data_IF_441958345527
#
_entry.id   IF_441958345527
#
_cell.length_a   1.000
_cell.length_b   1.000
_cell.length_c   1.000
_cell.angle_alpha   90.00
_cell.angle_beta   90.00
_cell.angle_gamma   90.00
#
_symmetry.space_group_name_H-M   'P 1'
#
loop_
_entity.id
_entity.type
_entity.pdbx_description
1 polymer ?
#
# COMPACT_ATOMS: atom_id res chain seq x y z
N UNK A 1 4.20 24.60 5.99
CA UNK A 1 3.51 22.87 6.87
C UNK A 1 3.22 22.45 5.66
N UNK A 2 3.69 21.02 5.85
CA UNK A 2 3.10 20.20 5.22
C UNK A 2 2.32 19.28 5.94
N UNK A 3 0.70 18.88 5.51
CA UNK A 3 0.01 18.51 6.30
C UNK A 3 -0.25 16.89 5.62
N UNK A 4 0.18 16.56 4.54
CA UNK A 4 0.39 15.11 3.96
C UNK A 4 1.52 15.23 3.04
N UNK A 5 2.03 13.56 2.86
CA UNK A 5 3.32 13.45 2.56
C UNK A 5 2.95 11.80 2.79
N UNK A 6 3.03 11.24 1.19
CA UNK A 6 3.90 9.73 1.43
C UNK A 6 4.86 9.25 1.80
N UNK A 7 4.90 8.22 1.72
CA UNK A 7 5.86 7.41 2.28
C UNK A 7 6.59 6.91 1.01
N UNK A 8 5.91 6.49 -0.07
CA UNK A 8 6.34 5.86 -1.25
C UNK A 8 5.96 7.05 -2.47
N UNK A 9 6.78 7.62 -2.73
CA UNK A 9 6.17 8.09 -4.37
C UNK A 9 6.25 7.46 -5.36
N UNK A 10 5.35 8.06 -6.27
CA UNK A 10 5.31 7.73 -7.32
C UNK A 10 6.37 7.43 -8.31
N UNK A 11 6.76 5.82 -8.42
CA UNK A 11 7.70 5.70 -9.01
C UNK A 11 8.23 4.34 -7.83
N UNK A 12 8.30 5.09 -6.67
CA UNK A 12 9.18 4.09 -5.93
C UNK A 12 8.86 2.94 -5.66
N UNK A 13 9.76 1.68 -5.75
CA UNK A 13 9.74 0.15 -5.07
C UNK A 13 9.28 -0.61 -4.36
N UNK A 14 7.87 -1.03 -4.19
CA UNK A 14 7.37 -1.32 -2.77
C UNK A 14 7.07 -2.82 -3.14
N UNK A 15 7.15 -3.50 -1.58
CA UNK A 15 6.81 -4.42 -1.33
C UNK A 15 5.41 -4.91 -0.36
N UNK A 16 4.58 -5.64 -0.49
CA UNK A 16 3.34 -6.11 -0.21
C UNK A 16 3.87 -6.77 0.59
N UNK A 17 2.99 -6.73 1.78
CA UNK A 17 3.22 -7.38 3.69
C UNK A 17 2.74 -9.03 2.91
N UNK A 18 3.63 -9.19 4.29
CA UNK A 18 2.90 -11.07 4.18
C UNK A 18 1.23 -11.31 4.04
N UNK A 19 1.23 -12.66 3.46
CA UNK A 19 -0.36 -12.91 3.06
C UNK A 19 -1.01 -12.80 4.89
N UNK A 20 -0.46 -12.91 5.68
CA UNK A 20 -0.76 -12.75 7.11
C UNK A 20 -1.02 -11.58 7.80
N UNK A 21 -0.28 -10.62 7.60
CA UNK A 21 -0.24 -9.68 7.87
C UNK A 21 -1.26 -8.44 6.87
N UNK A 22 -1.43 -8.78 5.53
CA UNK A 22 -2.22 -8.52 4.74
C UNK A 22 -3.67 -9.20 5.58
N UNK A 23 -4.07 -10.23 5.36
CA UNK A 23 -5.34 -10.68 6.27
C UNK A 23 -5.76 -10.66 7.48
N UNK A 24 -4.96 -9.85 8.71
CA UNK A 24 -5.08 -9.37 9.34
C UNK A 24 -5.34 -7.74 9.20
N UNK A 25 -5.06 -7.38 8.61
CA UNK A 25 -5.08 -5.60 8.12
C UNK A 25 -6.32 -5.97 7.74
N UNK A 26 -6.71 -6.96 6.91
CA UNK A 26 -8.19 -7.21 6.35
C UNK A 26 -9.32 -7.14 7.11
N UNK A 27 -9.04 -7.66 8.29
CA UNK A 27 -9.84 -8.30 9.24
C UNK A 27 -10.02 -7.30 9.88
N UNK A 28 -8.94 -6.34 10.68
CA UNK A 28 -9.02 -5.34 11.50
C UNK A 28 -9.40 -4.05 10.87
N UNK A 29 -9.60 -3.51 9.63
CA UNK A 29 -9.77 -2.45 9.23
C UNK A 29 -11.16 -2.58 9.30
N UNK A 30 -12.02 -1.36 9.20
CA UNK A 30 -13.43 -1.52 9.01
C UNK A 30 -13.79 -0.24 8.64
N UNK A 31 -12.95 1.04 8.00
CA UNK A 31 -13.02 2.36 7.47
C UNK A 31 -13.00 2.33 6.06
N UNK A 32 -12.29 3.27 5.42
CA UNK A 32 -12.72 3.47 3.76
C UNK A 32 -11.76 2.43 3.14
N UNK A 33 -12.26 2.04 2.32
CA UNK A 33 -11.24 1.40 1.15
C UNK A 33 -10.71 0.04 1.75
N UNK A 34 -11.74 -0.87 1.88
CA UNK A 34 -11.35 -2.30 2.67
C UNK A 34 -10.72 -3.21 1.52
N UNK A 35 -9.38 -3.70 1.96
CA UNK A 35 -9.23 -5.02 1.60
C UNK A 35 -10.08 -5.97 0.74
N UNK A 36 -9.98 -6.26 -0.06
CA UNK A 36 -10.70 -7.16 -1.08
C UNK A 36 -9.98 -8.88 -0.82
N UNK A 37 -10.64 -9.83 -0.71
CA UNK A 37 -10.20 -11.32 -0.37
C UNK A 37 -9.00 -11.41 -1.81
N UNK A 38 -9.41 -10.59 -3.05
CA UNK A 38 -8.43 -10.64 -4.13
C UNK A 38 -7.04 -9.77 -3.95
N UNK A 39 -7.03 -9.16 -3.66
CA UNK A 39 -5.73 -8.11 -3.13
C UNK A 39 -4.55 -9.14 -2.12
N UNK A 40 -5.58 -9.96 -1.60
CA UNK A 40 -4.97 -11.26 -0.38
C UNK A 40 -3.81 -11.97 -1.35
N UNK A 41 -4.01 -12.18 -2.63
CA UNK A 41 -3.80 -12.96 -3.63
C UNK A 41 -2.31 -12.41 -3.93
N UNK A 42 -2.01 -11.21 -3.53
CA UNK A 42 -1.13 -10.56 -3.94
C UNK A 42 0.16 -9.88 -3.26
N UNK A 43 -0.09 -11.07 -1.99
CA UNK A 43 0.76 -10.95 -1.10
C UNK A 43 2.56 -10.99 -1.36
N UNK A 44 3.30 -10.06 -0.42
CA UNK A 44 4.36 -10.43 -1.04
C UNK A 44 5.20 -9.64 -2.50
N UNK A 45 4.24 -9.49 -3.11
CA UNK A 45 4.33 -9.19 -4.31
C UNK A 45 5.17 -7.76 -4.42
N UNK A 46 6.33 -7.85 -5.14
CA UNK A 46 7.09 -6.23 -5.23
C UNK A 46 6.72 -5.74 -6.64
N UNK A 47 6.70 -4.39 -6.89
CA UNK A 47 5.80 -3.59 -7.56
C UNK A 47 6.14 -2.05 -7.31
N UNK A 48 5.97 -1.71 -8.42
CA UNK A 48 6.09 -0.31 -8.12
C UNK A 48 4.70 1.00 -7.65
N UNK A 49 5.29 1.96 -7.42
CA UNK A 49 3.96 2.95 -7.33
C UNK A 49 3.32 3.42 -8.36
N UNK A 50 2.01 3.45 -8.67
CA UNK A 50 1.59 3.73 -9.86
C UNK A 50 0.90 5.23 -9.44
N UNK A 51 -0.01 5.47 -8.33
CA UNK A 51 -0.21 6.56 -8.04
C UNK A 51 -0.32 7.32 -6.55
N UNK A 52 -0.72 7.98 -5.91
CA UNK A 52 -0.95 8.39 -4.58
C UNK A 52 -1.65 9.11 -4.72
N UNK A 53 -2.87 9.44 -3.18
CA UNK A 53 -3.99 10.04 -2.73
C UNK A 53 -4.23 10.19 -1.44
N UNK A 54 -4.52 10.64 -1.17
CA UNK A 54 -4.77 11.01 0.05
C UNK A 54 -6.59 11.05 0.65
N UNK A 55 -6.94 9.86 1.49
CA UNK A 55 -8.25 10.17 2.43
C UNK A 55 -8.58 11.00 3.27
N UNK A 56 -9.69 12.19 2.96
CA UNK A 56 -9.64 13.66 3.57
C UNK A 56 -8.43 14.27 3.67
N UNK A 57 -7.86 13.78 3.07
CA UNK A 57 -6.37 14.64 3.15
C UNK A 57 -5.78 14.05 4.66
N UNK A 58 -5.78 13.22 5.05
CA UNK A 58 -5.04 11.97 5.72
C UNK A 58 -4.21 10.48 5.75
N UNK A 59 -4.86 9.42 5.41
CA UNK A 59 -4.27 8.64 5.44
C UNK A 59 -3.54 8.28 3.67
N UNK A 60 -2.39 7.98 3.74
CA UNK A 60 -2.14 7.69 2.09
C UNK A 60 -2.43 6.54 1.69
N UNK A 61 -2.63 6.75 0.50
CA UNK A 61 -3.25 5.83 -0.42
C UNK A 61 -2.59 5.47 -1.59
N UNK A 62 -2.49 3.94 -2.00
CA UNK A 62 -1.88 3.43 -2.99
C UNK A 62 -1.89 2.22 -4.02
N UNK A 63 -1.66 3.50 -5.64
CA UNK A 63 -2.34 2.38 -6.72
C UNK A 63 -0.89 1.62 -6.88
N UNK A 64 -0.90 0.38 -7.76
CA UNK A 64 0.27 -0.82 -7.55
C UNK A 64 0.11 -0.77 -9.04
N UNK A 65 1.57 -0.77 -9.94
CA UNK A 65 1.23 -1.48 -10.82
C UNK A 65 1.00 -2.91 -11.32
N UNK A 66 -0.10 -3.04 -11.79
CA UNK A 66 -0.43 -4.44 -12.25
C UNK A 66 -0.80 -5.06 -10.76
N UNK A 67 -1.47 -4.71 -9.56
CA UNK A 67 -2.03 -5.07 -8.75
C UNK A 67 -2.81 -4.02 -8.47
N UNK A 68 -4.51 -5.16 -8.48
CA UNK A 68 -5.77 -4.85 -8.49
C UNK A 68 -5.33 -3.93 -6.84
N UNK A 69 -6.69 -2.98 -6.97
CA UNK A 69 -7.58 -2.24 -5.79
C UNK A 69 -6.39 -1.06 -5.46
N UNK A 70 -7.07 -0.46 -4.02
CA UNK A 70 -6.14 0.95 -3.68
C UNK A 70 -5.32 -0.08 -1.99
N UNK A 71 -4.35 0.36 -1.99
CA UNK A 71 -3.50 0.07 -0.92
C UNK A 71 -3.47 1.34 0.31
N UNK A 72 -3.01 0.75 1.62
CA UNK A 72 -2.70 1.49 2.47
C UNK A 72 -1.31 1.19 2.99
N UNK A 73 -0.44 2.40 3.17
CA UNK A 73 0.57 2.44 3.48
C UNK A 73 1.42 1.68 4.38
N UNK A 74 0.50 0.94 5.44
CA UNK A 74 0.52 -0.19 6.34
C UNK A 74 1.03 -1.47 5.81
N UNK A 75 0.39 -1.64 4.40
CA UNK A 75 0.80 -2.98 3.49
C UNK A 75 1.59 -3.26 3.06
N UNK A 76 2.61 -2.07 2.80
CA UNK A 76 3.85 -1.85 1.98
C UNK A 76 4.71 -1.32 2.79
N UNK A 77 6.04 -1.96 2.12
CA UNK A 77 7.41 -1.47 2.76
C UNK A 77 8.15 -1.29 1.36
N UNK A 78 9.45 -0.75 1.37
CA UNK A 78 10.27 -0.34 0.57
C UNK A 78 11.40 -1.76 0.14
N UNK A 79 11.36 -1.27 -0.93
CA UNK A 79 12.19 -2.63 -1.62
C UNK A 79 13.37 -2.01 -2.28
N UNK A 80 14.15 -0.99 -1.89
CA UNK A 80 14.89 -0.09 -3.36
C UNK A 80 16.47 -0.73 -2.81
N UNK A 81 16.76 -1.54 -3.65
CA UNK A 81 18.43 -2.03 -3.28
C UNK A 81 19.17 -0.93 -2.48
N UNK A 82 19.14 0.51 -2.61
CA UNK A 82 19.81 1.28 -2.08
C UNK A 82 19.68 1.82 -0.37
N UNK A 83 18.20 1.49 0.23
CA UNK A 83 17.80 1.88 0.95
C UNK A 83 17.79 0.84 2.25
N UNK A 84 19.14 0.28 2.16
CA UNK A 84 19.17 -1.34 2.84
C UNK A 84 19.75 -0.47 4.13
#
# INVERSE_FOLDING_TARGET
MTAYKERFPIGARVRIAERADVEAFRASWTLHNPLTSEQIEFAERETVVNGVGFYHGGDPLYTLTDVPGVWHELCLSGCDPNSA
#
